data_IF_106782316818
#
_entry.id   IF_106782316818
#
_cell.length_a   1.000
_cell.length_b   1.000
_cell.length_c   1.000
_cell.angle_alpha   90.00
_cell.angle_beta   90.00
_cell.angle_gamma   90.00
#
_symmetry.space_group_name_H-M   'P 1'
#
loop_
_entity.id
_entity.type
_entity.pdbx_description
1 polymer ?
#
# COMPACT_ATOMS: atom_id res chain seq x y z
N UNK A 1 -10.81 -10.15 25.52
CA UNK A 1 -12.22 -10.12 25.08
C UNK A 1 -11.95 -11.23 23.62
N UNK A 2 -13.03 -12.18 23.86
CA UNK A 2 -12.76 -13.37 22.10
C UNK A 2 -14.05 -12.43 21.45
N UNK A 3 -13.88 -13.29 20.22
CA UNK A 3 -14.73 -12.74 18.76
C UNK A 3 -15.79 -12.79 19.16
N UNK A 4 -16.51 -14.03 19.98
CA UNK A 4 -17.87 -14.26 20.14
C UNK A 4 -18.27 -12.87 21.16
N UNK A 5 -17.32 -12.76 22.15
CA UNK A 5 -17.63 -11.48 23.72
C UNK A 5 -17.56 -10.40 22.88
N UNK A 6 -16.92 -9.79 21.64
CA UNK A 6 -16.83 -8.88 21.35
C UNK A 6 -18.18 -8.57 20.71
N UNK A 7 -18.23 -9.49 19.75
CA UNK A 7 -19.44 -9.71 18.40
C UNK A 7 -20.73 -9.12 19.49
N UNK A 8 -21.09 -10.12 20.35
CA UNK A 8 -22.25 -9.59 21.44
C UNK A 8 -22.15 -8.19 22.03
N UNK A 9 -21.16 -7.70 22.17
CA UNK A 9 -20.99 -6.40 23.03
C UNK A 9 -21.10 -5.32 22.12
N UNK A 10 -20.67 -5.48 20.31
CA UNK A 10 -20.78 -4.87 19.26
C UNK A 10 -22.13 -4.91 18.52
N UNK A 11 -22.82 -5.90 19.07
CA UNK A 11 -24.13 -6.32 18.71
C UNK A 11 -24.43 -6.82 16.89
N UNK A 12 -23.01 -7.32 16.85
CA UNK A 12 -22.42 -7.82 15.66
C UNK A 12 -23.29 -9.60 15.67
N UNK A 13 -23.39 -9.79 13.96
CA UNK A 13 -23.34 -11.55 14.11
C UNK A 13 -21.78 -12.08 13.81
N UNK A 14 -21.36 -13.05 14.72
CA UNK A 14 -20.08 -13.70 14.69
C UNK A 14 -19.47 -13.57 13.60
N UNK A 15 -20.22 -13.99 12.34
CA UNK A 15 -19.78 -13.97 10.89
C UNK A 15 -19.18 -12.84 10.63
N UNK A 16 -19.44 -11.47 10.86
CA UNK A 16 -19.09 -9.86 10.57
C UNK A 16 -18.09 -9.40 11.54
N UNK A 17 -17.73 -10.33 12.57
CA UNK A 17 -16.61 -10.15 13.13
C UNK A 17 -15.25 -10.75 12.62
N UNK A 18 -15.71 -12.11 12.24
CA UNK A 18 -15.42 -13.06 11.42
C UNK A 18 -14.48 -12.06 10.43
N UNK A 19 -14.99 -11.73 9.52
CA UNK A 19 -14.91 -11.32 8.41
C UNK A 19 -13.61 -9.60 8.15
N UNK A 20 -13.74 -8.71 9.86
CA UNK A 20 -13.20 -7.69 9.93
C UNK A 20 -11.61 -8.24 10.30
N UNK A 21 -11.69 -9.36 11.33
CA UNK A 21 -10.70 -10.09 11.64
C UNK A 21 -9.88 -10.41 10.77
N UNK A 22 -10.25 -11.63 9.68
CA UNK A 22 -9.60 -11.93 8.38
C UNK A 22 -9.32 -10.72 7.58
N UNK A 23 -10.05 -9.59 7.66
CA UNK A 23 -9.18 -8.51 6.48
C UNK A 23 -10.78 -8.62 5.15
N UNK A 24 -11.26 -9.50 5.02
CA UNK A 24 -11.86 -9.97 3.93
C UNK A 24 -13.35 -8.70 3.88
N UNK A 25 -13.31 -7.85 5.07
CA UNK A 25 -14.22 -6.59 5.04
C UNK A 25 -13.87 -5.50 5.78
N UNK A 26 -13.59 -4.33 4.91
CA UNK A 26 -13.62 -3.27 5.70
C UNK A 26 -14.73 -3.02 6.68
N UNK A 27 -14.36 -2.64 8.09
CA UNK A 27 -15.19 -1.76 9.25
C UNK A 27 -15.79 -0.49 8.31
N UNK A 28 -16.77 -0.34 8.57
CA UNK A 28 -17.68 1.32 8.54
C UNK A 28 -17.23 2.12 9.82
N UNK A 29 -17.46 3.30 9.38
CA UNK A 29 -17.14 3.84 10.75
C UNK A 29 -17.78 3.62 11.99
N UNK A 30 -19.32 3.16 11.89
CA UNK A 30 -19.79 3.08 12.88
C UNK A 30 -19.58 1.52 13.36
N UNK A 31 -18.87 1.06 12.44
CA UNK A 31 -18.37 -0.45 12.97
C UNK A 31 -17.22 0.02 13.56
N UNK A 32 -16.02 0.87 13.45
CA UNK A 32 -14.80 1.59 14.32
C UNK A 32 -15.44 1.93 15.85
N UNK A 33 -16.50 2.70 15.47
CA UNK A 33 -17.28 3.49 17.15
C UNK A 33 -17.42 2.56 17.65
N UNK A 34 -18.30 1.50 17.62
CA UNK A 34 -19.09 0.09 18.18
C UNK A 34 -17.82 -0.66 18.92
N UNK A 35 -16.89 -0.70 18.08
CA UNK A 35 -15.35 -1.39 18.32
C UNK A 35 -15.10 -0.45 19.60
N UNK A 36 -14.85 0.51 19.33
CA UNK A 36 -13.98 1.46 20.45
C UNK A 36 -14.99 1.64 21.56
N UNK A 37 -15.74 1.43 21.61
CA UNK A 37 -17.20 1.54 22.92
C UNK A 37 -17.06 0.00 23.15
N UNK A 38 -17.17 -1.16 22.65
CA UNK A 38 -16.75 -2.63 23.20
C UNK A 38 -15.54 -2.64 24.01
N UNK A 39 -14.41 -2.09 23.51
CA UNK A 39 -13.30 -2.05 23.79
C UNK A 39 -12.88 -1.18 24.88
N UNK A 40 -13.68 -0.50 25.51
CA UNK A 40 -13.53 1.18 26.25
C UNK A 40 -12.51 2.00 26.04
N UNK A 41 -12.31 2.02 24.28
CA UNK A 41 -11.16 2.86 23.88
C UNK A 41 -12.14 4.02 22.95
N UNK A 42 -12.81 4.61 23.58
CA UNK A 42 -13.84 5.73 23.50
C UNK A 42 -13.01 6.65 22.37
N UNK A 43 -11.91 7.12 23.49
CA UNK A 43 -11.39 8.34 22.71
C UNK A 43 -10.15 7.95 21.52
N UNK A 44 -10.22 6.58 21.16
CA UNK A 44 -9.87 6.56 20.18
C UNK A 44 -9.97 6.78 18.86
N UNK A 45 -11.65 6.72 18.95
CA UNK A 45 -12.52 6.22 17.87
C UNK A 45 -12.27 7.16 16.26
N UNK A 46 -12.28 8.62 17.19
CA UNK A 46 -12.08 9.57 15.94
C UNK A 46 -10.66 9.25 14.92
N UNK A 47 -9.74 8.94 16.04
CA UNK A 47 -8.34 9.02 15.33
C UNK A 47 -8.27 7.47 14.15
N UNK A 48 -8.90 6.74 14.75
CA UNK A 48 -9.26 5.44 13.90
C UNK A 48 -10.03 5.61 12.57
N UNK A 49 -10.78 6.49 12.79
CA UNK A 49 -11.92 7.11 11.47
C UNK A 49 -11.33 7.61 10.42
N UNK A 50 -10.32 8.68 10.96
CA UNK A 50 -9.31 9.43 10.30
C UNK A 50 -8.42 8.58 9.36
N UNK A 51 -8.02 7.46 10.40
CA UNK A 51 -6.83 6.76 9.45
C UNK A 51 -7.27 5.65 8.27
N UNK A 52 -9.14 5.06 8.98
CA UNK A 52 -9.51 4.22 7.89
C UNK A 52 -10.20 5.22 6.78
N UNK A 53 -10.65 6.27 6.79
CA UNK A 53 -10.29 7.22 5.70
C UNK A 53 -9.51 7.75 4.87
N UNK A 54 -8.75 7.35 5.36
CA UNK A 54 -7.31 8.02 4.97
C UNK A 54 -6.63 6.74 3.87
N UNK A 55 -6.94 5.13 4.70
CA UNK A 55 -6.53 4.29 3.74
C UNK A 55 -7.53 4.09 2.98
N UNK A 56 -9.01 4.42 2.85
CA UNK A 56 -10.25 3.55 2.05
C UNK A 56 -9.66 5.33 1.07
N UNK A 57 -9.49 6.28 1.30
CA UNK A 57 -9.26 7.31 0.39
C UNK A 57 -8.33 7.45 -0.69
N UNK A 58 -7.60 6.87 0.26
CA UNK A 58 -5.61 6.57 -0.63
C UNK A 58 -5.72 5.19 -1.74
N UNK A 59 -6.50 4.26 -1.69
CA UNK A 59 -6.91 3.40 -2.42
C UNK A 59 -7.70 3.88 -3.24
N UNK A 60 -8.76 4.62 -3.41
CA UNK A 60 -10.06 4.53 -4.36
C UNK A 60 -9.27 5.80 -4.76
N UNK A 61 -8.90 6.56 -4.30
CA UNK A 61 -8.42 8.13 -5.21
C UNK A 61 -7.17 7.51 -6.03
N UNK A 62 -5.92 6.65 -5.37
CA UNK A 62 -5.19 6.51 -6.25
C UNK A 62 -5.52 6.06 -7.47
N UNK A 63 -6.35 5.06 -8.06
CA UNK A 63 -6.79 4.45 -9.22
C UNK A 63 -7.64 5.64 -9.72
N UNK A 64 -8.22 6.29 -9.03
CA UNK A 64 -8.85 8.12 -10.06
C UNK A 64 -8.00 8.74 -10.43
N UNK A 65 -7.53 9.00 -9.69
CA UNK A 65 -5.67 10.02 -9.96
C UNK A 65 -5.09 9.78 -10.99
N UNK A 66 -4.78 8.80 -11.17
CA UNK A 66 -3.94 8.48 -12.19
C UNK A 66 -4.55 8.34 -13.13
N UNK A 67 -5.58 8.20 -13.72
CA UNK A 67 -6.46 8.53 -14.93
C UNK A 67 -6.16 9.61 -15.92
N UNK A 68 -5.88 10.99 -14.62
CA UNK A 68 -5.77 12.46 -15.16
C UNK A 68 -4.24 12.72 -15.11
N UNK A 69 -3.32 11.03 -14.91
CA UNK A 69 -1.89 11.26 -15.14
C UNK A 69 -1.07 11.01 -13.80
N UNK A 70 0.00 10.65 -13.80
CA UNK A 70 1.04 10.00 -12.83
C UNK A 70 1.66 11.66 -11.76
N UNK A 71 1.74 12.43 -12.91
CA UNK A 71 1.99 13.85 -12.32
C UNK A 71 1.27 14.35 -11.19
N UNK A 72 -0.43 14.43 -11.69
CA UNK A 72 -1.48 14.95 -10.79
C UNK A 72 -1.79 14.11 -9.49
N UNK A 73 -1.53 12.59 -9.51
CA UNK A 73 -1.60 12.00 -8.89
C UNK A 73 -0.48 11.61 -7.86
N UNK A 74 1.01 12.67 -8.13
CA UNK A 74 1.70 13.11 -7.11
C UNK A 74 1.80 14.29 -6.95
N UNK A 75 0.83 15.60 -6.92
CA UNK A 75 0.41 16.45 -6.61
C UNK A 75 -0.27 16.65 -5.45
N UNK A 76 -1.54 15.64 -5.92
CA UNK A 76 -3.42 15.72 -4.91
C UNK A 76 -2.56 15.08 -3.78
N UNK A 77 -1.07 14.27 -3.25
CA UNK A 77 -0.92 13.92 -2.32
C UNK A 77 0.00 14.91 -1.24
N UNK A 78 0.43 16.14 -1.49
CA UNK A 78 1.48 17.06 -1.11
C UNK A 78 0.63 17.36 0.16
N UNK A 79 -0.50 18.27 0.20
CA UNK A 79 -1.39 18.79 1.22
C UNK A 79 -1.33 17.49 2.20
N UNK A 80 -1.67 16.53 2.11
CA UNK A 80 -1.38 15.07 3.02
C UNK A 80 0.24 15.13 3.93
N UNK A 81 1.70 15.27 3.09
CA UNK A 81 2.38 15.11 3.12
C UNK A 81 3.06 16.28 4.14
N UNK A 82 2.78 17.55 3.09
CA UNK A 82 3.19 18.77 4.35
C UNK A 82 2.69 18.93 6.13
N UNK A 83 1.25 18.20 6.14
CA UNK A 83 1.08 18.24 7.43
C UNK A 83 1.26 16.92 8.12
N UNK A 84 1.75 15.92 7.85
CA UNK A 84 1.90 14.94 8.47
C UNK A 84 3.74 15.14 9.07
N UNK A 85 3.54 15.14 10.16
CA UNK A 85 4.81 15.15 11.22
C UNK A 85 5.40 13.54 11.40
N UNK A 86 4.63 12.52 11.39
CA UNK A 86 4.87 11.70 11.66
C UNK A 86 4.21 10.09 10.86
N UNK A 87 5.62 9.89 9.98
CA UNK A 87 5.20 8.71 8.97
C UNK A 87 5.40 7.68 9.61
N UNK A 88 3.95 6.75 9.42
CA UNK A 88 4.53 5.18 9.75
C UNK A 88 3.75 4.02 8.90
N UNK A 89 4.60 3.31 8.17
CA UNK A 89 4.84 3.28 6.67
C UNK A 89 5.09 1.61 6.84
N UNK A 90 4.33 0.76 6.56
CA UNK A 90 4.44 -0.96 6.61
C UNK A 90 4.33 -0.81 4.68
N UNK A 91 5.51 -1.72 4.40
CA UNK A 91 5.47 -1.88 2.84
C UNK A 91 5.84 -3.20 2.70
N UNK A 92 4.83 -4.13 1.79
CA UNK A 92 5.15 -5.67 1.66
C UNK A 92 5.54 -5.46 0.30
N UNK A 93 5.81 -5.05 -0.94
CA UNK A 93 5.89 -5.22 -2.03
C UNK A 93 7.16 -4.18 -2.64
N UNK A 94 7.05 -3.12 -1.56
CA UNK A 94 8.14 -1.74 -2.53
C UNK A 94 8.81 -1.11 -1.76
N UNK A 95 9.63 -0.46 -1.84
CA UNK A 95 10.71 0.04 -1.08
C UNK A 95 9.56 1.84 -1.10
N UNK A 96 9.47 2.23 0.02
CA UNK A 96 8.36 3.59 0.14
C UNK A 96 8.40 4.85 -0.63
N UNK A 97 7.85 5.28 -1.28
CA UNK A 97 8.12 7.15 -1.61
C UNK A 97 9.12 7.64 -1.07
N UNK A 98 9.27 7.72 0.29
CA UNK A 98 9.83 8.73 1.02
C UNK A 98 11.36 8.73 0.38
N UNK A 99 11.55 7.38 0.28
CA UNK A 99 13.10 6.82 0.41
C UNK A 99 13.57 5.83 -0.73
N UNK A 100 12.95 6.42 -1.98
CA UNK A 100 13.14 6.02 -3.27
C UNK A 100 14.15 7.06 -4.07
N UNK A 101 15.30 6.43 -4.93
CA UNK A 101 15.94 7.28 -6.28
C UNK A 101 15.14 7.87 -7.09
N UNK A 102 15.30 8.37 -7.85
CA UNK A 102 15.03 8.86 -9.10
C UNK A 102 14.81 7.55 -9.71
N UNK A 103 15.74 7.01 -10.00
CA UNK A 103 15.98 5.73 -11.23
C UNK A 103 14.66 4.66 -10.70
N UNK A 104 14.95 4.34 -9.24
CA UNK A 104 13.46 3.48 -9.10
C UNK A 104 12.36 4.08 -9.00
N UNK A 105 11.85 5.29 -8.55
CA UNK A 105 10.89 5.79 -8.83
C UNK A 105 10.74 5.89 -10.40
N UNK A 106 11.54 6.68 -11.56
CA UNK A 106 10.94 6.05 -12.96
C UNK A 106 10.84 5.24 -13.37
N UNK A 107 11.37 3.90 -13.00
CA UNK A 107 11.11 2.53 -13.57
C UNK A 107 9.91 1.77 -13.11
N UNK A 108 9.19 2.43 -11.66
CA UNK A 108 7.77 2.25 -11.02
C UNK A 108 6.87 2.99 -11.91
N UNK A 109 7.38 4.11 -12.07
CA UNK A 109 6.32 4.83 -12.69
C UNK A 109 5.80 4.70 -13.90
N UNK A 110 7.00 4.22 -14.62
CA UNK A 110 7.21 3.43 -16.08
C UNK A 110 6.11 2.43 -16.51
N UNK A 111 6.16 1.55 -15.11
CA UNK A 111 5.77 0.01 -15.38
C UNK A 111 4.51 0.38 -14.74
N UNK A 112 4.07 1.31 -14.42
CA UNK A 112 2.44 1.31 -13.65
C UNK A 112 1.92 2.06 -15.07
N UNK A 113 2.52 2.85 -15.54
CA UNK A 113 2.08 3.75 -16.58
C UNK A 113 1.62 2.68 -18.01
N UNK A 114 2.75 1.77 -18.15
CA UNK A 114 2.93 0.68 -19.15
C UNK A 114 1.60 -0.24 -19.00
N UNK A 115 1.44 -0.81 -18.22
CA UNK A 115 0.67 -1.70 -17.53
C UNK A 115 -0.63 -0.99 -17.45
N UNK A 116 -0.92 0.59 -17.09
CA UNK A 116 -2.52 0.85 -17.10
C UNK A 116 -2.89 1.57 -18.01
N UNK A 117 -2.14 1.56 -19.27
CA UNK A 117 -2.31 2.12 -20.22
C UNK A 117 -2.11 4.15 -20.24
N UNK A 118 -1.97 4.84 -19.39
CA UNK A 118 -1.95 5.97 -19.14
C UNK A 118 -1.22 6.89 -19.83
N UNK A 119 -1.53 8.19 -19.72
CA UNK A 119 -0.64 9.72 -20.41
C UNK A 119 0.75 9.39 -19.92
N UNK A 120 1.37 9.73 -20.90
CA UNK A 120 3.08 9.53 -20.62
C UNK A 120 3.49 10.97 -20.04
N UNK A 121 3.26 10.98 -18.70
CA UNK A 121 3.92 12.30 -17.78
C UNK A 121 4.77 11.93 -16.54
N UNK A 122 5.04 10.91 -16.81
CA UNK A 122 6.50 9.87 -15.96
C UNK A 122 7.30 11.38 -15.49
N UNK A 123 7.97 11.83 -16.45
CA UNK A 123 9.30 12.52 -15.96
C UNK A 123 8.76 13.64 -15.23
N UNK A 124 7.58 14.30 -15.37
CA UNK A 124 6.97 14.90 -14.34
C UNK A 124 6.50 14.95 -13.24
N UNK A 125 5.87 13.42 -13.59
CA UNK A 125 5.85 12.96 -12.11
C UNK A 125 6.91 12.53 -11.19
N UNK A 126 8.21 11.94 -11.76
CA UNK A 126 9.53 11.78 -11.41
C UNK A 126 9.36 13.15 -10.22
N UNK A 127 9.65 14.14 -10.86
CA UNK A 127 9.97 15.71 -10.56
C UNK A 127 9.45 16.10 -9.17
N UNK A 128 7.94 15.61 -9.48
CA UNK A 128 7.15 16.12 -7.83
C UNK A 128 7.66 14.97 -7.10
N UNK A 129 7.58 13.65 -7.56
CA UNK A 129 8.09 12.61 -5.94
C UNK A 129 9.78 13.00 -5.95
N UNK A 130 10.43 13.16 -6.57
CA UNK A 130 11.76 13.81 -6.15
C UNK A 130 11.63 14.67 -5.27
N UNK A 131 10.94 15.83 -5.28
CA UNK A 131 11.19 17.17 -4.37
C UNK A 131 10.03 17.39 -3.54
N UNK A 132 9.17 16.08 -3.34
CA UNK A 132 8.39 15.68 -1.83
C UNK A 132 9.72 15.05 -1.37
N UNK A 133 10.36 14.20 -1.56
CA UNK A 133 11.29 13.05 -0.38
C UNK A 133 12.34 14.52 0.03
N UNK A 134 12.66 15.65 -0.30
CA UNK A 134 13.10 16.40 0.60
C UNK A 134 12.84 16.71 2.29
N UNK A 135 11.18 16.07 2.14
CA UNK A 135 10.73 16.22 3.91
C UNK A 135 11.96 15.07 4.85
N UNK A 136 12.52 14.60 3.83
CA UNK A 136 13.20 13.08 5.10
C UNK A 136 14.45 14.00 5.60
N UNK A 137 14.65 15.19 5.39
CA UNK A 137 15.43 16.16 6.23
C UNK A 137 15.42 17.31 6.70
N UNK A 138 13.75 17.59 6.82
CA UNK A 138 13.30 18.14 7.51
C UNK A 138 12.92 17.97 9.16
N UNK A 139 11.64 18.45 9.83
CA UNK A 139 11.13 18.38 10.77
C UNK A 139 9.99 16.91 10.85
N UNK A 140 10.27 16.43 9.85
CA UNK A 140 9.25 15.16 9.74
C UNK A 140 9.75 13.68 10.49
N UNK A 141 9.00 12.71 10.93
CA UNK A 141 9.82 11.88 11.07
C UNK A 141 9.27 10.13 10.23
N UNK A 142 10.27 9.23 10.41
CA UNK A 142 9.78 8.07 9.93
C UNK A 142 9.90 6.75 10.16
N UNK A 143 9.02 6.29 10.40
CA UNK A 143 9.45 5.07 11.16
C UNK A 143 8.70 3.67 10.03
N UNK A 144 9.68 3.00 8.70
CA UNK A 144 9.44 2.84 7.89
C UNK A 144 9.66 0.85 8.61
N UNK A 145 8.85 0.04 7.87
CA UNK A 145 8.59 -1.46 8.47
C UNK A 145 8.65 -2.06 6.64
N UNK A 146 9.63 -3.12 6.16
CA UNK A 146 9.87 -3.24 4.85
C UNK A 146 9.95 -4.77 5.26
N UNK A 147 9.18 -6.06 3.87
CA UNK A 147 9.20 -7.12 4.26
C UNK A 147 10.27 -6.95 3.58
N UNK A 148 11.47 -7.89 3.63
CA UNK A 148 12.46 -8.17 2.95
C UNK A 148 12.51 -8.63 1.28
N UNK A 149 11.44 -9.56 0.90
CA UNK A 149 10.52 -9.42 -0.35
C UNK A 149 10.99 -7.66 -0.77
N UNK A 150 10.51 -7.02 -0.55
CA UNK A 150 10.67 -5.68 -1.19
C UNK A 150 11.93 -5.09 -1.40
N UNK A 151 12.80 -5.84 -1.16
CA UNK A 151 14.60 -5.56 -1.49
C UNK A 151 14.77 -6.40 -2.62
N UNK A 152 13.92 -7.14 -2.63
CA UNK A 152 14.52 -8.26 -3.77
C UNK A 152 13.74 -8.18 -5.04
N UNK A 153 13.01 -7.15 -5.08
CA UNK A 153 11.87 -6.48 -6.05
C UNK A 153 12.71 -6.12 -7.02
N UNK A 154 13.02 -6.44 -8.18
CA UNK A 154 13.78 -5.80 -8.90
C UNK A 154 13.11 -4.99 -9.82
N UNK A 155 12.76 -3.71 -9.59
CA UNK A 155 12.13 -2.70 -10.38
C UNK A 155 13.38 -1.78 -10.83
N UNK A 156 13.29 -1.80 -12.56
CA UNK A 156 14.28 -0.98 -13.15
C UNK A 156 15.35 -2.10 -13.58
N UNK A 157 15.59 -3.17 -13.12
CA UNK A 157 16.61 -3.76 -13.17
C UNK A 157 17.75 -4.11 -11.60
N UNK A 158 18.93 -5.21 -12.13
CA UNK A 158 19.83 -5.00 -10.60
C UNK A 158 20.39 -3.82 -10.67
N UNK A 159 21.26 -2.20 -11.82
CA UNK A 159 21.92 -1.63 -11.04
C UNK A 159 20.80 -0.74 -10.87
N UNK A 160 19.73 -0.35 -11.07
CA UNK A 160 18.72 0.48 -10.22
C UNK A 160 18.13 0.31 -9.10
N UNK A 161 18.47 -1.04 -8.49
CA UNK A 161 18.20 -1.66 -7.14
C UNK A 161 19.25 -1.50 -6.36
N UNK A 162 20.38 -1.75 -7.20
CA UNK A 162 21.74 -1.65 -6.40
C UNK A 162 21.95 -0.42 -5.74
N UNK A 163 21.79 0.88 -6.37
CA UNK A 163 21.88 2.08 -6.57
C UNK A 163 20.66 2.58 -5.66
N UNK A 164 19.60 2.12 -5.32
CA UNK A 164 18.37 2.49 -4.91
C UNK A 164 18.68 1.34 -3.02
N UNK A 165 19.08 0.50 -2.99
CA UNK A 165 19.89 -0.17 -1.95
C UNK A 165 20.76 0.69 -1.26
N UNK A 166 21.82 1.10 -2.01
CA UNK A 166 22.67 1.94 -1.60
C UNK A 166 22.48 3.40 -1.10
N UNK A 167 21.43 3.79 -1.54
CA UNK A 167 20.31 5.00 -0.94
C UNK A 167 19.74 4.48 0.04
N UNK A 168 19.21 3.42 0.22
CA UNK A 168 18.91 3.23 1.86
C UNK A 168 20.03 3.17 3.05
N UNK A 169 20.93 2.45 2.82
CA UNK A 169 21.94 2.57 3.55
C UNK A 169 22.34 4.23 3.95
N UNK A 170 22.48 4.90 2.95
CA UNK A 170 22.80 6.54 3.44
C UNK A 170 21.27 6.73 3.94
N UNK A 171 20.35 6.79 4.16
CA UNK A 171 19.10 7.58 4.51
C UNK A 171 18.45 7.32 6.39
N UNK A 172 19.21 5.57 6.34
CA UNK A 172 19.58 4.79 7.30
C UNK A 172 20.42 5.65 8.49
N UNK A 173 20.96 6.48 7.77
CA UNK A 173 22.00 7.59 9.05
C UNK A 173 21.22 8.75 9.53
N UNK A 174 20.10 8.97 8.69
CA UNK A 174 19.27 10.19 9.06
C UNK A 174 18.64 10.03 10.22
N UNK A 175 18.42 10.83 11.45
CA UNK A 175 18.23 10.72 12.46
C UNK A 175 16.37 10.52 12.72
N UNK A 176 16.31 11.01 11.60
CA UNK A 176 14.18 11.39 11.42
C UNK A 176 14.01 9.79 10.42
N UNK A 177 14.53 9.20 10.22
CA UNK A 177 14.65 7.96 9.59
C UNK A 177 15.18 6.51 10.13
N UNK A 178 13.85 5.58 10.45
CA UNK A 178 14.43 4.21 11.28
C UNK A 178 13.58 3.27 10.08
N UNK A 179 14.62 2.27 10.16
CA UNK A 179 14.07 1.22 8.63
C UNK A 179 13.84 0.42 9.83
N UNK A 180 12.72 -0.71 9.91
CA UNK A 180 12.78 -2.29 10.25
C UNK A 180 12.37 -3.17 9.04
N UNK A 181 13.80 -4.16 9.09
CA UNK A 181 13.21 -5.25 7.88
C UNK A 181 12.26 -6.37 8.95
N UNK A 182 11.40 -6.63 8.39
CA UNK A 182 10.78 -8.05 8.46
C UNK A 182 11.38 -9.19 7.49
N UNK A 183 12.30 -10.72 7.84
CA UNK A 183 12.76 -11.25 7.49
C UNK A 183 11.67 -12.44 6.76
N UNK A 184 11.95 -13.16 5.76
CA UNK A 184 11.24 -13.87 5.09
C UNK A 184 10.61 -15.22 5.89
N UNK A 185 12.21 -15.81 6.67
CA UNK A 185 11.90 -16.82 7.48
C UNK A 185 11.26 -16.63 8.72
N UNK A 186 10.42 -15.48 9.15
CA UNK A 186 9.80 -15.61 9.95
C UNK A 186 8.57 -16.36 10.08
N UNK A 187 8.12 -17.18 11.37
CA UNK A 187 6.35 -17.78 11.12
C UNK A 187 5.49 -16.58 11.03
N UNK A 188 4.48 -16.78 10.23
CA UNK A 188 3.53 -15.45 10.13
C UNK A 188 1.84 -15.99 10.50
N UNK A 189 1.21 -15.31 11.60
CA UNK A 189 -0.21 -15.65 11.40
C UNK A 189 -0.90 -14.88 10.40
N UNK A 190 -0.50 -14.06 9.87
CA UNK A 190 -1.29 -13.12 8.63
C UNK A 190 -0.14 -12.87 7.61
N UNK A 191 -0.96 -13.14 6.40
CA UNK A 191 -0.01 -13.46 5.17
C UNK A 191 -0.50 -12.11 4.48
N UNK A 192 0.26 -11.57 3.10
CA UNK A 192 -0.34 -10.51 2.17
C UNK A 192 -1.53 -11.35 1.22
N UNK A 193 -2.56 -10.47 1.38
CA UNK A 193 -3.98 -11.26 1.02
C UNK A 193 -4.19 -10.50 -1.18
N UNK A 194 -3.11 -9.78 -1.31
CA UNK A 194 -2.96 -9.25 -2.77
C UNK A 194 -3.56 -10.66 -3.48
N UNK A 195 -3.44 -11.97 -3.42
CA UNK A 195 -3.27 -13.28 -4.77
C UNK A 195 -4.40 -12.27 -5.68
N UNK A 196 -4.75 -12.94 -6.60
CA UNK A 196 -5.59 -13.00 -7.61
C UNK A 196 -5.64 -14.47 -8.26
N UNK A 197 -6.57 -15.77 -8.31
CA UNK A 197 -6.57 -16.95 -9.09
C UNK A 197 -7.31 -16.46 -10.79
N UNK A 198 -6.47 -16.68 -11.72
CA UNK A 198 -6.99 -16.93 -13.15
C UNK A 198 -7.51 -17.95 -13.49
N UNK A 199 -9.13 -18.33 -14.06
CA UNK A 199 -8.98 -19.68 -14.10
C UNK A 199 -9.54 -19.79 -15.73
N UNK A 200 -8.94 -20.78 -16.80
CA UNK A 200 -9.15 -21.03 -17.82
C UNK A 200 -11.03 -20.68 -18.20
N UNK A 201 -11.04 -19.62 -19.35
CA UNK A 201 -12.51 -19.12 -19.68
C UNK A 201 -13.23 -20.41 -20.53
N UNK A 202 -13.48 -21.99 -19.94
CA UNK A 202 -13.80 -23.26 -20.31
C UNK A 202 -15.40 -23.59 -19.37
N UNK A 203 -15.75 -22.85 -18.80
CA UNK A 203 -17.34 -23.15 -18.11
C UNK A 203 -18.14 -21.36 -18.14
N UNK A 204 -19.07 -21.36 -18.42
CA UNK A 204 -19.63 -20.57 -19.27
C UNK A 204 -20.79 -20.00 -18.09
N UNK A 205 -19.92 -20.14 -16.18
CA UNK A 205 -20.52 -19.41 -15.41
C UNK A 205 -19.78 -17.83 -15.03
N UNK A 206 -20.40 -16.62 -15.43
CA UNK A 206 -20.11 -15.51 -15.06
C UNK A 206 -20.05 -15.36 -14.07
N UNK A 207 -19.06 -15.60 -13.14
CA UNK A 207 -18.48 -15.00 -11.53
C UNK A 207 -18.20 -13.46 -12.07
N UNK A 208 -18.44 -12.20 -12.15
CA UNK A 208 -17.90 -11.11 -11.86
C UNK A 208 -17.57 -10.47 -10.80
N UNK A 209 -15.95 -10.60 -11.03
CA UNK A 209 -15.42 -9.60 -10.17
C UNK A 209 -14.00 -9.45 -10.99
N UNK A 210 -13.81 -7.90 -10.85
CA UNK A 210 -12.37 -7.80 -11.51
C UNK A 210 -11.46 -8.11 -12.98
N UNK A 211 -11.58 -7.34 -14.12
CA UNK A 211 -11.12 -7.58 -15.33
C UNK A 211 -9.22 -7.21 -14.84
N UNK A 212 -8.54 -7.66 -15.20
CA UNK A 212 -7.43 -7.92 -16.12
C UNK A 212 -7.13 -8.07 -17.52
N UNK A 213 -6.05 -7.51 -17.82
CA UNK A 213 -6.19 -7.60 -19.30
C UNK A 213 -5.54 -9.12 -19.57
N UNK A 214 -6.16 -9.31 -20.30
CA UNK A 214 -5.34 -11.12 -21.26
C UNK A 214 -5.02 -11.33 -22.13
N UNK A 215 -3.99 -11.99 -21.57
CA UNK A 215 -2.62 -11.94 -22.41
C UNK A 215 -2.77 -13.71 -23.03
N UNK A 216 -2.51 -14.11 -24.63
CA UNK A 216 -2.43 -15.49 -24.91
C UNK A 216 -2.09 -16.68 -23.95
N UNK A 217 -2.46 -17.69 -24.17
CA UNK A 217 -1.80 -18.90 -23.13
C UNK A 217 -0.76 -19.46 -24.21
N UNK A 218 0.53 -20.15 -23.92
CA UNK A 218 1.41 -20.81 -24.76
C UNK A 218 1.13 -21.81 -24.95
N UNK A 219 0.89 -22.43 -26.33
CA UNK A 219 0.64 -23.58 -27.04
C UNK A 219 1.12 -25.10 -26.67
N UNK A 220 1.01 -25.82 -26.01
CA UNK A 220 1.38 -27.25 -26.15
C UNK A 220 1.49 -27.82 -27.25
N UNK A 221 2.52 -28.32 -27.58
CA UNK A 221 3.04 -29.33 -28.49
C UNK A 221 3.20 -30.43 -27.93
N UNK A 222 2.80 -31.79 -28.51
CA UNK A 222 3.09 -32.88 -28.14
C UNK A 222 4.53 -33.94 -28.26
#
# INVERSE_FOLDING_TARGET
MSKRELAGRCGWHESKASRFESGTRLPSERDLRDWCSACGADGQAEDLISTARGIEGMYVEWRKMERNGLKWAQESVLPLWERTQRFRIYSPWLIPGPVQTASYITALLTSIRDRRGLIDDVPAAVRVRVGKQNIVYGNHTFAILLEESALRYRIGGAEVLAGQLGYLLSVMALPSVSIGIIPQCVDRSLWPVEGFFLYDDKSGRRDRHHAGPRLPAPGHRP
#
